data_IF_669902705337
#
_entry.id   IF_669902705337
#
_cell.length_a   1.000
_cell.length_b   1.000
_cell.length_c   1.000
_cell.angle_alpha   90.00
_cell.angle_beta   90.00
_cell.angle_gamma   90.00
#
_symmetry.space_group_name_H-M   'P 1'
#
loop_
_entity.id
_entity.type
_entity.pdbx_description
1 polymer ?
#
# COMPACT_ATOMS: atom_id res chain seq x y z
N UNK A 1 3.29 -20.72 2.10
CA UNK A 1 2.99 -19.24 1.92
C UNK A 1 1.21 -18.98 2.04
N UNK A 2 0.98 -17.83 3.83
CA UNK A 2 -0.83 -18.26 3.24
C UNK A 2 -1.15 -17.40 2.09
N UNK A 3 -2.53 -17.87 1.83
CA UNK A 3 -3.46 -17.29 0.76
C UNK A 3 -3.34 -15.51 0.94
N UNK A 4 -3.20 -14.96 2.48
CA UNK A 4 -2.93 -13.69 2.70
C UNK A 4 -1.80 -13.21 2.12
N UNK A 5 -0.54 -13.53 2.76
CA UNK A 5 0.71 -13.38 1.92
C UNK A 5 0.84 -13.35 0.44
N UNK A 6 0.30 -14.06 -0.37
CA UNK A 6 0.09 -14.00 -1.77
C UNK A 6 -0.98 -13.02 -2.22
N UNK A 7 -2.24 -12.60 -1.27
CA UNK A 7 -2.84 -11.62 -1.98
C UNK A 7 -2.21 -10.41 -1.47
N UNK A 8 -1.52 -10.46 -0.49
CA UNK A 8 -0.72 -8.77 -0.17
C UNK A 8 0.39 -9.06 -1.22
N UNK A 9 1.17 -9.59 -1.15
CA UNK A 9 2.43 -9.36 -2.16
C UNK A 9 2.03 -8.68 -4.02
N UNK A 10 0.63 -9.48 -4.14
CA UNK A 10 -0.18 -8.62 -5.25
C UNK A 10 -0.59 -7.16 -5.19
N UNK A 11 -1.49 -7.09 -3.88
CA UNK A 11 -2.14 -5.83 -4.17
C UNK A 11 -1.26 -4.97 -3.78
N UNK A 12 -0.44 -4.95 -2.72
CA UNK A 12 0.71 -3.56 -2.57
C UNK A 12 1.56 -3.07 -3.51
N UNK A 13 2.06 -3.97 -4.44
CA UNK A 13 2.40 -3.26 -5.79
C UNK A 13 1.32 -2.37 -6.55
N UNK A 14 0.35 -3.06 -6.78
CA UNK A 14 -1.20 -2.08 -7.74
C UNK A 14 -1.15 -1.08 -7.13
N UNK A 15 -1.61 -1.04 -5.41
CA UNK A 15 -1.70 0.02 -4.44
C UNK A 15 -0.55 1.38 -4.48
N UNK A 16 0.30 0.90 -4.52
CA UNK A 16 1.86 2.11 -5.09
C UNK A 16 1.32 2.71 -6.34
N UNK A 17 1.61 2.10 -7.28
CA UNK A 17 1.27 2.14 -8.81
C UNK A 17 0.18 3.35 -8.69
N UNK A 18 -0.87 3.06 -8.08
CA UNK A 18 -1.85 3.62 -7.75
C UNK A 18 -2.36 5.36 -7.11
N UNK A 19 -1.44 5.02 -5.81
CA UNK A 19 -1.27 6.18 -5.52
C UNK A 19 -0.28 6.66 -6.10
N UNK A 20 0.96 6.67 -6.78
CA UNK A 20 1.39 7.40 -7.72
C UNK A 20 0.64 8.21 -8.85
N UNK A 21 0.03 7.31 -9.82
CA UNK A 21 -0.63 7.99 -10.79
C UNK A 21 -1.55 8.66 -10.12
N UNK A 22 -2.35 8.58 -8.96
CA UNK A 22 -3.20 9.39 -8.29
C UNK A 22 -2.59 11.10 -8.01
N UNK A 23 -0.81 11.10 -7.32
CA UNK A 23 -0.25 12.07 -6.79
C UNK A 23 0.27 12.81 -8.50
N UNK A 24 0.17 12.13 -9.53
CA UNK A 24 0.89 12.81 -10.96
C UNK A 24 -0.06 13.40 -11.34
N UNK A 25 -1.79 13.45 -11.02
CA UNK A 25 -2.87 13.53 -11.42
C UNK A 25 -2.81 15.08 -10.86
N UNK A 26 -2.01 15.43 -9.71
CA UNK A 26 -2.59 16.49 -8.86
C UNK A 26 -3.60 16.37 -8.18
N UNK A 27 -4.57 15.11 -8.32
CA UNK A 27 -5.94 14.74 -7.41
C UNK A 27 -5.82 14.64 -5.50
N UNK A 28 -4.18 14.13 -5.23
CA UNK A 28 -3.47 13.44 -4.21
C UNK A 28 -2.84 14.70 -3.58
N UNK A 29 -3.15 15.18 -2.37
CA UNK A 29 -2.25 15.86 -1.91
C UNK A 29 -0.98 15.12 -1.14
N UNK A 30 0.32 15.68 -1.16
CA UNK A 30 1.44 14.97 -0.71
C UNK A 30 0.63 14.41 0.45
N UNK A 31 0.30 15.12 1.49
CA UNK A 31 -0.01 14.26 3.10
C UNK A 31 -1.08 12.76 2.58
N UNK A 32 -1.92 13.12 1.44
CA UNK A 32 -2.39 11.98 1.40
C UNK A 32 -2.05 11.12 0.69
N UNK A 33 -1.08 10.94 -0.19
CA UNK A 33 -0.02 9.82 -0.43
C UNK A 33 0.96 9.53 0.70
N UNK A 34 1.94 10.24 1.30
CA UNK A 34 2.25 9.92 2.37
C UNK A 34 1.50 8.95 2.98
N UNK A 35 0.12 9.29 3.46
CA UNK A 35 -0.70 8.38 4.47
C UNK A 35 -0.97 7.19 3.80
N UNK A 36 -1.54 7.18 2.67
CA UNK A 36 -1.84 6.23 2.03
C UNK A 36 -0.84 4.87 2.32
N UNK A 37 0.30 5.52 1.92
CA UNK A 37 1.87 4.72 1.38
C UNK A 37 2.55 4.61 3.27
N UNK A 38 2.18 4.88 3.72
CA UNK A 38 2.23 4.74 5.60
C UNK A 38 1.61 3.59 5.81
N UNK A 39 0.15 3.89 5.85
CA UNK A 39 -0.89 2.87 5.82
C UNK A 39 -0.75 1.37 5.25
N UNK A 40 -0.16 1.21 4.02
CA UNK A 40 0.31 -0.32 3.28
C UNK A 40 1.29 -0.34 3.67
N UNK A 41 2.30 0.41 4.04
CA UNK A 41 3.74 -0.54 4.82
C UNK A 41 3.26 -0.91 6.67
N UNK A 42 2.02 -0.49 7.08
CA UNK A 42 1.93 -0.91 8.40
C UNK A 42 0.62 -2.44 8.32
N UNK A 43 0.37 -2.03 7.28
CA UNK A 43 -0.71 -3.18 7.24
C UNK A 43 0.07 -4.60 6.60
N UNK A 44 0.83 -4.20 5.87
CA UNK A 44 2.13 -5.51 5.96
C UNK A 44 3.01 -5.81 6.81
N UNK A 45 3.52 -5.47 7.95
CA UNK A 45 3.97 -5.11 9.02
C UNK A 45 3.43 -5.66 10.13
N UNK A 46 1.99 -5.42 10.43
CA UNK A 46 1.13 -6.63 10.93
C UNK A 46 0.63 -7.49 10.58
N UNK A 47 0.67 -8.15 9.19
CA UNK A 47 0.68 -9.05 8.43
C UNK A 47 1.38 -10.05 8.59
N UNK A 48 2.61 -9.94 8.58
CA UNK A 48 3.69 -10.40 8.59
C UNK A 48 4.43 -10.70 10.07
N UNK A 49 4.14 -9.88 11.02
CA UNK A 49 4.43 -10.12 12.63
C UNK A 49 3.52 -10.78 13.32
N UNK A 50 2.10 -10.78 12.79
CA UNK A 50 0.33 -11.85 13.11
C UNK A 50 0.90 -13.27 12.48
N UNK A 51 1.75 -14.04 11.83
CA UNK A 51 1.57 -15.09 10.63
C UNK A 51 3.07 -15.63 11.02
#
# INVERSE_FOLDING_TARGET
MSEAQLGLMTATPIMIVFAIALQRMGVLSTVAAVSAVSLSVAIAAVLFTTQ
#
